data_IF_452996749123
#
_entry.id   IF_452996749123
#
_cell.length_a   1.000
_cell.length_b   1.000
_cell.length_c   1.000
_cell.angle_alpha   90.00
_cell.angle_beta   90.00
_cell.angle_gamma   90.00
#
_symmetry.space_group_name_H-M   'P 1'
#
loop_
_entity.id
_entity.type
_entity.pdbx_description
1 polymer ?
#
# COMPACT_ATOMS: atom_id res chain seq x y z
N UNK A 1 4.45 -7.55 20.60
CA UNK A 1 4.74 -6.00 20.05
C UNK A 1 5.54 -6.13 18.72
N UNK A 2 4.20 -5.90 17.75
CA UNK A 2 4.33 -6.34 16.41
C UNK A 2 5.00 -5.43 15.71
N UNK A 3 5.77 -6.75 14.53
CA UNK A 3 6.61 -5.75 13.40
C UNK A 3 6.08 -4.60 13.24
N UNK A 4 7.55 -3.12 13.32
CA UNK A 4 7.16 -2.44 12.71
C UNK A 4 7.21 -2.61 11.02
N UNK A 5 5.97 -2.20 10.28
CA UNK A 5 5.81 -2.41 8.89
C UNK A 5 5.90 -1.36 8.09
N UNK A 6 6.92 -0.95 8.47
CA UNK A 6 7.25 0.31 7.47
C UNK A 6 8.26 0.36 5.91
N UNK A 7 7.96 -0.66 5.19
CA UNK A 7 8.64 -0.57 4.27
C UNK A 7 8.61 0.54 3.03
N UNK A 8 9.47 0.35 2.91
CA UNK A 8 9.55 2.14 2.21
C UNK A 8 9.75 1.63 0.64
N UNK A 9 8.40 2.02 -0.24
CA UNK A 9 8.11 1.46 -1.81
C UNK A 9 8.64 2.79 -2.17
N UNK A 10 9.19 2.47 -3.48
CA UNK A 10 9.98 3.80 -4.56
C UNK A 10 9.75 2.96 -5.85
N UNK A 11 8.83 4.49 -6.58
CA UNK A 11 8.25 4.25 -7.64
C UNK A 11 8.57 4.74 -8.77
N UNK A 12 8.99 4.69 -10.03
CA UNK A 12 9.03 5.64 -10.73
C UNK A 12 7.52 5.30 -11.66
N UNK A 13 6.96 6.74 -12.12
CA UNK A 13 6.41 6.75 -12.95
C UNK A 13 5.73 8.22 -13.77
N UNK A 14 5.09 8.46 -14.79
CA UNK A 14 5.29 9.61 -15.19
C UNK A 14 4.27 10.98 -14.31
N UNK A 15 5.10 12.01 -14.91
CA UNK A 15 4.79 13.54 -14.04
C UNK A 15 3.10 13.43 -14.18
N UNK A 16 2.26 13.07 -14.59
CA UNK A 16 0.56 13.38 -14.78
C UNK A 16 0.45 12.67 -12.87
N UNK A 17 0.80 11.17 -13.31
CA UNK A 17 0.24 10.34 -11.59
C UNK A 17 0.69 10.64 -10.57
N UNK A 18 2.31 11.42 -10.63
CA UNK A 18 2.69 12.45 -9.39
C UNK A 18 1.56 13.74 -9.24
N UNK A 19 1.16 14.14 -10.39
CA UNK A 19 0.47 15.32 -10.18
C UNK A 19 -0.97 15.05 -9.28
N UNK A 20 -1.48 14.19 -10.10
CA UNK A 20 -3.17 13.67 -9.44
C UNK A 20 -2.95 12.92 -8.28
N UNK A 21 -1.81 12.22 -7.79
CA UNK A 21 -2.08 11.63 -6.53
C UNK A 21 -1.50 12.99 -5.86
N UNK A 22 -0.90 13.92 -5.68
CA UNK A 22 -0.75 15.19 -4.63
C UNK A 22 -2.18 15.77 -4.94
N UNK A 23 -2.66 16.18 -5.90
CA UNK A 23 -3.95 16.63 -5.79
C UNK A 23 -5.17 15.67 -4.73
N UNK A 24 -5.32 14.75 -5.04
CA UNK A 24 -6.15 13.50 -4.35
C UNK A 24 -5.00 13.97 -2.71
N UNK A 25 -4.35 13.82 -2.83
CA UNK A 25 -3.59 13.42 -1.31
C UNK A 25 -4.43 15.05 -0.51
N UNK A 26 -3.86 16.16 -1.41
CA UNK A 26 -4.51 17.32 -0.59
C UNK A 26 -5.74 17.87 -0.48
N UNK A 27 -6.64 17.42 -1.20
CA UNK A 27 -8.17 17.17 -1.33
C UNK A 27 -8.76 16.46 0.50
N UNK A 28 -8.14 15.48 0.75
CA UNK A 28 -8.31 14.63 1.83
C UNK A 28 -7.36 14.89 2.56
N UNK A 29 -6.68 15.93 2.87
CA UNK A 29 -5.54 16.54 4.13
C UNK A 29 -4.37 15.24 4.09
N UNK A 30 -4.17 14.39 3.55
CA UNK A 30 -3.58 13.60 4.05
C UNK A 30 -2.11 13.30 3.33
N UNK A 31 -1.12 12.55 3.38
CA UNK A 31 0.24 12.36 2.91
C UNK A 31 0.02 11.77 1.50
N UNK A 32 0.77 11.54 0.61
CA UNK A 32 0.84 10.91 -1.11
C UNK A 32 0.77 9.75 -0.60
N UNK A 33 1.67 9.14 0.42
CA UNK A 33 1.92 7.57 1.36
C UNK A 33 0.63 6.94 1.53
N UNK A 34 0.13 8.26 2.10
CA UNK A 34 -1.47 7.36 2.61
C UNK A 34 -2.65 7.18 1.81
N UNK A 35 -2.31 8.55 0.84
CA UNK A 35 -3.59 8.54 -0.45
C UNK A 35 -3.26 7.49 -0.93
N UNK A 36 -2.08 6.69 -0.95
CA UNK A 36 -1.42 5.75 -2.42
C UNK A 36 -1.97 4.27 -1.29
N UNK A 37 -1.82 4.70 -0.12
CA UNK A 37 -2.49 3.32 0.31
C UNK A 37 -4.28 2.93 0.64
N UNK A 38 -4.87 3.92 0.61
CA UNK A 38 -6.11 4.09 -0.10
C UNK A 38 -6.88 3.50 -0.84
N UNK A 39 -6.00 4.36 -1.82
CA UNK A 39 -6.21 3.77 -3.69
C UNK A 39 -5.83 2.11 -3.77
N UNK A 40 -4.92 1.70 -3.28
CA UNK A 40 -4.73 0.31 -3.57
C UNK A 40 -5.53 -0.93 -2.49
N UNK A 41 -6.08 -0.16 -1.53
CA UNK A 41 -7.22 -1.31 -1.12
C UNK A 41 -8.71 -0.67 -1.32
N UNK A 42 -8.84 0.65 -1.74
CA UNK A 42 -9.83 0.47 -2.69
C UNK A 42 -9.92 -0.21 -3.96
N UNK A 43 -8.72 -0.08 -4.32
CA UNK A 43 -8.71 -1.44 -6.31
C UNK A 43 -8.51 -2.96 -5.40
N UNK A 44 -7.84 -3.17 -3.94
CA UNK A 44 -7.94 -4.54 -3.84
C UNK A 44 -9.61 -5.40 -3.59
N UNK A 45 -10.34 -4.84 -2.57
CA UNK A 45 -11.59 -4.55 -2.14
C UNK A 45 -12.43 -4.10 -3.45
N UNK A 46 -12.30 -3.80 -4.62
CA UNK A 46 -13.28 -3.55 -5.86
C UNK A 46 -12.99 -5.13 -6.63
N UNK A 47 -11.73 -5.56 -6.60
CA UNK A 47 -11.14 -6.96 -7.41
C UNK A 47 -11.11 -8.18 -6.51
N UNK A 48 -11.50 -7.87 -5.51
CA UNK A 48 -11.69 -9.38 -4.16
C UNK A 48 -9.94 -9.54 -4.18
N UNK A 49 -9.16 -8.49 -4.12
CA UNK A 49 -7.85 -9.26 -4.01
C UNK A 49 -7.79 -9.35 -2.47
N UNK A 50 -7.23 -10.39 -1.95
CA UNK A 50 -6.98 -10.55 -0.76
C UNK A 50 -5.84 -10.90 -0.33
N UNK A 51 -5.16 -10.03 0.50
CA UNK A 51 -3.50 -10.56 1.18
C UNK A 51 -3.74 -11.84 1.81
N UNK A 52 -3.33 -12.46 0.91
CA UNK A 52 -2.80 -14.14 1.58
C UNK A 52 -1.46 -13.76 2.48
N UNK A 53 -2.01 -13.43 3.60
CA UNK A 53 -0.85 -14.12 4.66
C UNK A 53 -0.32 -15.15 4.49
N UNK A 54 1.23 -15.09 3.33
CA UNK A 54 1.87 -16.61 3.83
C UNK A 54 2.31 -16.88 5.49
N UNK A 55 1.14 -17.78 5.84
CA UNK A 55 1.50 -18.15 7.44
C UNK A 55 3.14 -18.40 7.55
N UNK A 56 4.44 -17.70 7.94
CA UNK A 56 5.76 -17.65 8.40
C UNK A 56 5.74 -19.71 7.86
N UNK A 57 6.31 -20.47 7.36
CA UNK A 57 6.92 -21.95 7.42
C UNK A 57 7.92 -22.00 8.31
N UNK A 58 7.17 -22.14 9.71
CA UNK A 58 8.18 -22.25 10.70
C UNK A 58 8.04 -23.95 10.80
N UNK A 59 9.35 -24.43 10.11
CA UNK A 59 9.58 -26.11 9.83
C UNK A 59 10.37 -26.03 11.03
N UNK A 60 9.40 -26.19 12.34
CA UNK A 60 10.23 -27.30 12.78
C UNK A 60 9.30 -28.64 13.28
N UNK A 61 10.28 -29.46 12.65
CA UNK A 61 10.64 -30.97 11.95
C UNK A 61 11.53 -31.15 11.70
N UNK A 62 12.79 -31.72 12.10
CA UNK A 62 12.89 -33.12 13.30
C UNK A 62 13.70 -32.51 14.41
#
# INVERSE_FOLDING_TARGET
MARSKEETLSIRTSKEIKMLLRAAAEKEHRSQASMLEVLILDYAKLHGLALREQSPINSHDT
#
